data_IF_422298825012
#
_entry.id   IF_422298825012
#
_cell.length_a   1.000
_cell.length_b   1.000
_cell.length_c   1.000
_cell.angle_alpha   90.00
_cell.angle_beta   90.00
_cell.angle_gamma   90.00
#
_symmetry.space_group_name_H-M   'P 1'
#
loop_
_entity.id
_entity.type
_entity.pdbx_description
1 polymer ?
#
# COMPACT_ATOMS: atom_id res chain seq x y z
N UNK A 1 25.73 16.69 -26.99
CA UNK A 1 26.80 16.10 -26.41
C UNK A 1 26.69 17.37 -24.89
N UNK A 2 26.25 18.14 -24.74
CA UNK A 2 26.25 19.38 -23.60
C UNK A 2 26.29 18.84 -22.21
N UNK A 3 25.94 17.55 -22.12
CA UNK A 3 25.64 17.39 -20.57
C UNK A 3 26.51 16.39 -20.21
N UNK A 4 27.79 16.09 -20.81
CA UNK A 4 28.69 15.67 -20.43
C UNK A 4 29.88 16.65 -19.67
N UNK A 5 29.62 18.00 -19.88
CA UNK A 5 30.81 18.90 -20.09
C UNK A 5 30.90 19.42 -18.35
N UNK A 6 30.02 19.60 -17.46
CA UNK A 6 29.56 19.49 -16.19
C UNK A 6 28.82 18.78 -15.47
N UNK A 7 29.79 18.03 -14.84
CA UNK A 7 29.00 17.11 -13.64
C UNK A 7 28.23 17.57 -12.56
N UNK A 8 26.98 17.24 -12.24
CA UNK A 8 26.10 18.00 -11.18
C UNK A 8 24.90 19.49 -11.78
N UNK A 9 25.51 20.24 -12.61
CA UNK A 9 25.00 20.82 -13.39
C UNK A 9 23.59 20.70 -13.42
N UNK A 10 22.73 19.91 -13.10
CA UNK A 10 21.72 19.43 -13.01
C UNK A 10 20.99 19.99 -11.27
N UNK A 11 21.24 18.69 -11.13
CA UNK A 11 21.37 18.87 -9.52
C UNK A 11 21.59 20.55 -8.25
N UNK A 12 22.48 21.00 -9.08
CA UNK A 12 22.70 22.14 -8.22
C UNK A 12 21.07 23.23 -9.20
N UNK A 13 21.10 23.16 -9.95
CA UNK A 13 19.82 23.89 -10.76
C UNK A 13 18.63 23.72 -9.75
N UNK A 14 18.63 22.67 -9.63
CA UNK A 14 17.28 21.85 -8.69
C UNK A 14 17.18 22.00 -7.61
N UNK A 15 18.26 22.30 -6.68
CA UNK A 15 18.39 22.31 -5.79
C UNK A 15 18.20 24.43 -5.31
N UNK A 16 18.41 25.00 -6.11
CA UNK A 16 18.65 26.42 -6.52
C UNK A 16 17.24 27.02 -6.92
N UNK A 17 16.44 26.22 -7.46
CA UNK A 17 14.65 26.06 -7.81
C UNK A 17 14.00 26.14 -6.59
N UNK A 18 14.52 24.58 -6.04
CA UNK A 18 13.83 24.42 -4.31
C UNK A 18 13.81 25.39 -3.50
N UNK A 19 14.90 25.74 -3.04
CA UNK A 19 15.44 26.86 -2.32
C UNK A 19 15.08 27.83 -1.93
N UNK A 20 14.43 29.03 -3.37
CA UNK A 20 13.40 29.97 -3.71
C UNK A 20 12.50 29.91 -2.75
N UNK A 21 11.77 28.40 -2.94
CA UNK A 21 10.16 28.21 -2.96
C UNK A 21 10.12 27.12 -1.32
N UNK A 22 10.85 27.06 -0.74
CA UNK A 22 11.11 26.37 0.44
C UNK A 22 10.52 26.96 1.35
N UNK A 23 11.12 28.43 1.48
CA UNK A 23 10.67 28.96 2.39
C UNK A 23 8.79 29.61 2.58
N UNK A 24 8.35 29.40 1.79
CA UNK A 24 7.16 29.58 1.31
C UNK A 24 5.97 28.62 1.70
N UNK A 25 6.95 27.68 1.31
CA UNK A 25 5.87 26.22 1.81
C UNK A 25 5.53 25.85 2.94
N UNK A 26 6.55 26.36 4.16
CA UNK A 26 6.39 26.08 5.54
C UNK A 26 5.44 27.42 6.29
N UNK A 27 5.53 28.62 5.53
CA UNK A 27 3.83 29.85 5.79
C UNK A 27 3.20 29.62 5.20
N UNK A 28 3.28 29.22 4.18
CA UNK A 28 1.54 28.97 3.19
C UNK A 28 0.85 27.67 3.87
N UNK A 29 1.90 26.44 4.82
CA UNK A 29 1.18 25.51 5.25
C UNK A 29 1.12 25.76 6.64
N UNK A 30 0.83 26.66 7.28
CA UNK A 30 0.36 27.04 8.80
C UNK A 30 -0.95 27.54 8.91
N UNK A 31 -1.99 27.42 7.55
CA UNK A 31 -2.83 27.74 7.56
C UNK A 31 -3.97 26.97 8.41
N UNK A 32 -5.12 27.35 8.08
CA UNK A 32 -6.08 25.99 8.80
C UNK A 32 -6.96 24.97 7.88
N UNK A 33 -5.86 24.98 6.83
CA UNK A 33 -6.79 24.37 5.81
C UNK A 33 -6.15 22.80 5.56
N UNK A 34 -5.28 22.40 5.84
CA UNK A 34 -4.63 21.06 5.60
C UNK A 34 -4.91 19.97 6.05
N UNK A 35 -5.98 19.93 7.17
CA UNK A 35 -6.05 18.55 8.39
C UNK A 35 -6.83 17.67 7.22
N UNK A 36 -8.06 18.34 6.40
CA UNK A 36 -8.64 17.69 5.37
C UNK A 36 -7.69 17.09 4.49
N UNK A 37 -6.92 17.57 3.94
CA UNK A 37 -6.03 17.01 2.75
C UNK A 37 -4.65 15.91 3.34
N UNK A 38 -4.56 16.63 4.35
CA UNK A 38 -3.15 15.54 5.00
C UNK A 38 -3.91 14.40 5.49
N UNK A 39 -4.90 13.87 6.27
CA UNK A 39 -5.58 13.08 6.56
C UNK A 39 -6.44 12.45 5.74
N UNK A 40 -6.75 12.44 4.53
CA UNK A 40 -7.07 12.07 3.22
C UNK A 40 -6.03 11.36 2.13
N UNK A 41 -4.88 11.99 2.26
CA UNK A 41 -3.66 11.38 1.79
C UNK A 41 -3.12 10.41 2.42
N UNK A 42 -3.23 10.51 4.17
CA UNK A 42 -2.55 9.67 4.96
C UNK A 42 -3.17 8.66 5.01
N UNK A 43 -4.73 8.06 4.87
CA UNK A 43 -5.45 7.21 4.47
C UNK A 43 -4.98 5.86 2.92
N UNK A 44 -5.02 7.08 2.24
CA UNK A 44 -4.70 6.63 0.55
C UNK A 44 -3.49 6.23 0.32
N UNK A 45 -2.92 6.48 1.08
CA UNK A 45 -1.85 5.51 1.00
C UNK A 45 -1.22 4.62 2.07
N UNK A 46 -1.60 4.76 3.26
CA UNK A 46 -1.02 3.58 4.11
C UNK A 46 -2.20 2.22 3.65
N UNK A 47 -3.16 2.79 3.18
CA UNK A 47 -4.35 1.38 2.84
C UNK A 47 -3.42 0.61 1.62
N UNK A 48 -2.95 1.55 0.66
CA UNK A 48 -1.92 0.34 -0.33
C UNK A 48 -0.75 -0.51 0.51
N UNK A 49 -0.13 0.68 0.87
CA UNK A 49 1.07 -0.31 1.38
C UNK A 49 0.78 -1.59 2.79
N UNK A 50 -0.51 -1.31 3.38
CA UNK A 50 -0.65 -2.42 3.88
C UNK A 50 -0.71 -3.53 3.18
N UNK A 51 -1.79 -3.84 2.11
CA UNK A 51 -2.09 -4.30 1.17
C UNK A 51 -0.87 -5.47 0.69
N UNK A 52 0.41 -4.44 0.25
CA UNK A 52 1.23 -4.80 -0.79
C UNK A 52 2.31 -5.14 0.51
N UNK A 53 2.36 -4.64 1.79
CA UNK A 53 3.07 -5.16 2.82
C UNK A 53 2.78 -6.64 3.25
N UNK A 54 1.68 -6.84 3.16
CA UNK A 54 1.20 -8.42 3.43
C UNK A 54 1.03 -9.59 2.20
N UNK A 55 1.26 -8.68 1.07
CA UNK A 55 1.47 -9.82 -0.07
C UNK A 55 3.10 -10.02 0.03
N UNK A 56 3.88 -9.24 0.26
CA UNK A 56 5.59 -9.19 0.39
C UNK A 56 5.54 -10.09 1.67
N UNK A 57 5.09 -9.91 2.27
CA UNK A 57 4.85 -10.58 3.60
C UNK A 57 4.73 -12.48 3.80
N UNK A 58 3.68 -12.51 2.62
CA UNK A 58 3.16 -13.80 1.90
C UNK A 58 4.01 -14.54 1.11
N UNK A 59 4.64 -13.78 0.34
CA UNK A 59 5.82 -13.98 -0.47
C UNK A 59 7.08 -14.06 -0.29
N UNK A 60 7.47 -13.80 0.79
CA UNK A 60 8.52 -13.52 1.52
C UNK A 60 8.83 -14.55 2.85
N UNK A 61 8.05 -15.46 3.09
CA UNK A 61 7.78 -16.32 4.15
C UNK A 61 7.75 -15.56 5.51
N UNK A 62 6.84 -14.36 5.34
CA UNK A 62 7.14 -13.08 6.74
C UNK A 62 8.87 -13.45 6.54
N UNK A 63 9.99 -13.35 6.15
CA UNK A 63 11.27 -12.28 5.87
C UNK A 63 11.19 -11.10 5.91
N UNK A 64 10.03 -10.58 5.71
CA UNK A 64 10.03 -9.25 4.98
C UNK A 64 8.32 -8.88 5.53
N UNK A 65 7.71 -8.32 6.95
CA UNK A 65 6.90 -8.22 7.56
C UNK A 65 6.17 -6.77 6.71
N UNK A 66 4.99 -6.84 7.04
CA UNK A 66 4.24 -5.87 6.57
C UNK A 66 4.58 -4.07 7.37
N UNK A 67 5.19 -4.66 8.98
CA UNK A 67 4.85 -3.45 9.76
C UNK A 67 6.58 -2.59 9.26
N UNK A 68 7.62 -3.87 8.55
CA UNK A 68 9.03 -2.96 8.35
C UNK A 68 8.66 -2.39 7.09
N UNK A 69 7.76 -2.71 6.17
CA UNK A 69 7.44 -2.13 4.85
C UNK A 69 6.22 -0.56 5.25
N UNK A 70 5.74 -0.46 6.36
CA UNK A 70 5.08 0.56 6.73
C UNK A 70 5.81 1.52 6.87
N UNK A 71 6.79 0.68 7.93
CA UNK A 71 7.97 1.91 9.01
C UNK A 71 9.35 2.63 7.71
N UNK A 72 9.57 1.74 6.73
CA UNK A 72 9.74 1.97 5.25
C UNK A 72 9.80 3.22 4.63
N UNK A 73 8.26 2.96 4.49
CA UNK A 73 7.07 4.21 3.15
C UNK A 73 7.15 5.39 4.63
N UNK A 74 7.03 5.43 5.91
CA UNK A 74 6.80 6.84 6.80
C UNK A 74 8.19 7.42 6.82
N UNK A 75 9.58 6.55 7.06
CA UNK A 75 10.93 7.29 6.81
C UNK A 75 10.98 7.74 6.01
N UNK A 76 11.18 6.58 4.64
CA UNK A 76 11.11 7.44 3.37
C UNK A 76 10.90 8.89 3.07
N UNK A 77 8.95 8.61 3.12
CA UNK A 77 8.27 9.37 3.42
C UNK A 77 8.63 10.83 4.03
N UNK A 78 9.10 11.28 5.57
CA UNK A 78 9.71 12.20 6.15
C UNK A 78 10.70 12.56 5.56
N UNK A 79 12.00 11.92 5.09
CA UNK A 79 12.90 12.33 4.40
C UNK A 79 12.52 12.66 3.45
N UNK A 80 12.15 12.57 2.20
CA UNK A 80 11.36 13.29 1.41
C UNK A 80 10.60 14.38 1.24
N UNK A 81 10.00 14.33 2.22
CA UNK A 81 8.96 15.98 2.12
C UNK A 81 10.12 16.51 3.08
N UNK A 82 11.33 16.70 3.53
CA UNK A 82 12.12 17.30 4.05
C UNK A 82 13.13 18.00 2.89
N UNK A 83 13.37 16.74 2.22
CA UNK A 83 14.61 17.13 1.13
C UNK A 83 14.12 16.84 -0.43
N UNK A 84 13.33 16.59 -0.46
CA UNK A 84 12.60 16.42 -1.76
C UNK A 84 12.48 17.47 -2.65
N UNK A 85 12.76 16.96 -4.31
CA UNK A 85 12.29 18.30 -5.08
C UNK A 85 10.67 18.46 -5.41
N UNK A 86 10.38 17.30 -5.18
CA UNK A 86 8.78 17.93 -5.06
C UNK A 86 7.61 17.48 -4.35
N UNK A 87 7.75 18.36 -3.44
CA UNK A 87 6.63 17.75 -1.75
C UNK A 87 4.98 16.77 -2.31
N UNK A 88 4.82 17.47 -3.19
CA UNK A 88 3.78 16.65 -3.25
C UNK A 88 3.34 15.46 -3.89
N UNK A 89 4.63 14.77 -4.44
CA UNK A 89 4.74 13.78 -4.67
C UNK A 89 4.31 12.60 -3.44
N UNK A 90 4.00 11.50 -3.22
CA UNK A 90 3.36 10.47 -2.28
C UNK A 90 4.90 9.58 -2.34
N UNK A 91 5.58 9.18 -1.89
CA UNK A 91 6.32 8.07 -1.73
C UNK A 91 5.36 6.92 -1.46
N UNK A 92 5.83 5.83 -1.71
CA UNK A 92 4.68 4.07 -1.27
C UNK A 92 5.56 2.83 -1.91
N UNK A 93 5.19 1.44 -1.88
CA UNK A 93 5.63 0.71 -2.55
C UNK A 93 4.79 0.58 -3.70
N UNK A 94 5.43 0.06 -4.49
CA UNK A 94 4.35 -0.68 -6.01
C UNK A 94 4.46 -1.72 -6.16
N UNK A 95 3.69 -2.40 -7.06
CA UNK A 95 3.41 -3.74 -7.14
C UNK A 95 4.99 -4.18 -7.95
N UNK A 96 5.55 -3.09 -8.83
CA UNK A 96 6.76 -4.24 -9.37
C UNK A 96 7.78 -4.03 -8.61
N UNK A 97 8.11 -3.48 -7.74
CA UNK A 97 9.06 -3.44 -6.42
C UNK A 97 8.93 -5.04 -5.63
N UNK A 98 7.65 -5.11 -5.50
CA UNK A 98 7.27 -6.31 -4.59
C UNK A 98 7.68 -7.95 -5.79
N UNK A 99 7.31 -7.32 -6.67
CA UNK A 99 7.85 -8.55 -7.74
C UNK A 99 9.09 -9.13 -7.81
N UNK A 100 9.90 -7.41 -7.75
CA UNK A 100 11.53 -7.84 -7.50
C UNK A 100 12.04 -8.50 -6.18
N UNK A 101 11.66 -7.82 -5.46
CA UNK A 101 11.52 -8.86 -4.17
C UNK A 101 11.43 -10.00 -3.58
N UNK A 102 10.16 -10.53 -4.32
CA UNK A 102 9.97 -11.80 -4.58
C UNK A 102 11.06 -12.90 -5.75
N UNK A 103 11.06 -12.46 -6.60
CA UNK A 103 12.16 -12.60 -7.54
C UNK A 103 13.46 -13.21 -6.74
N UNK A 104 13.73 -11.65 -6.09
CA UNK A 104 15.22 -11.86 -5.00
C UNK A 104 15.00 -13.13 -4.56
N UNK A 105 14.45 -13.37 -3.47
CA UNK A 105 13.75 -14.16 -2.44
C UNK A 105 14.10 -15.37 -3.05
N UNK A 106 13.39 -16.19 -4.41
CA UNK A 106 13.68 -17.06 -5.04
C UNK A 106 14.63 -17.42 -5.39
N UNK A 107 15.51 -16.42 -5.56
CA UNK A 107 17.02 -16.56 -6.35
C UNK A 107 18.11 -16.98 -4.72
N UNK A 108 17.80 -16.15 -3.57
CA UNK A 108 18.28 -16.17 -2.73
C UNK A 108 18.38 -17.55 -1.97
N UNK A 109 16.78 -18.00 -1.58
CA UNK A 109 16.50 -19.82 -1.51
C UNK A 109 17.43 -20.92 -1.75
N UNK A 110 17.14 -20.39 -3.37
CA UNK A 110 17.55 -21.72 -4.64
C UNK A 110 19.07 -21.65 -4.18
N UNK A 111 19.74 -20.63 -3.74
CA UNK A 111 21.33 -20.71 -4.19
C UNK A 111 22.10 -20.32 -2.92
N UNK A 112 21.69 -19.23 -1.80
CA UNK A 112 22.33 -19.17 -1.06
C UNK A 112 21.86 -19.38 0.61
N UNK A 113 20.69 -19.53 0.80
CA UNK A 113 19.50 -20.02 1.73
C UNK A 113 18.62 -19.09 2.42
N UNK A 114 17.87 -19.16 2.75
CA UNK A 114 17.09 -18.14 3.30
C UNK A 114 17.28 -16.90 4.40
N UNK A 115 17.90 -17.42 5.10
CA UNK A 115 18.71 -16.64 6.39
C UNK A 115 19.62 -15.61 5.48
N UNK A 116 19.98 -15.61 4.24
CA UNK A 116 20.74 -14.65 4.00
C UNK A 116 20.14 -13.80 3.18
N UNK A 117 18.57 -13.86 2.83
CA UNK A 117 18.12 -13.04 1.95
C UNK A 117 18.17 -11.56 2.41
N UNK A 118 18.07 -11.44 3.58
CA UNK A 118 18.41 -10.04 3.89
C UNK A 118 19.85 -9.09 3.85
N UNK A 119 20.70 -9.84 3.64
CA UNK A 119 21.55 -9.72 3.67
C UNK A 119 22.25 -9.31 1.87
N UNK A 120 21.36 -10.23 1.08
CA UNK A 120 21.49 -9.85 -0.27
C UNK A 120 20.63 -9.01 -0.88
N UNK A 121 19.25 -8.75 -0.17
CA UNK A 121 18.92 -7.71 -0.46
C UNK A 121 19.32 -5.94 -0.10
N UNK A 122 20.04 -6.25 0.75
CA UNK A 122 21.12 -4.67 0.92
C UNK A 122 22.17 -4.83 0.35
N UNK A 123 22.61 -5.36 -0.43
CA UNK A 123 23.99 -5.53 -1.46
C UNK A 123 23.09 -5.08 -2.40
N UNK A 124 22.05 -5.43 -3.06
CA UNK A 124 21.34 -5.09 -3.91
C UNK A 124 21.24 -3.47 -4.03
N UNK A 125 20.96 -3.16 -3.06
CA UNK A 125 20.33 -2.28 -2.62
C UNK A 125 21.42 -0.69 -2.83
N UNK A 126 22.51 -1.42 -2.00
CA UNK A 126 23.93 -0.47 -2.00
C UNK A 126 24.07 -0.20 -3.68
N UNK A 127 23.84 -1.17 -4.53
CA UNK A 127 24.46 -1.44 -6.44
C UNK A 127 23.55 -0.40 -6.81
N UNK A 128 21.98 -0.36 -6.11
CA UNK A 128 20.97 0.15 -7.08
C UNK A 128 20.98 1.38 -6.43
N UNK A 129 21.79 2.39 -5.04
CA UNK A 129 21.94 3.51 -4.97
C UNK A 129 23.16 3.65 -5.76
N UNK A 130 24.41 3.43 -5.86
CA UNK A 130 25.30 3.61 -6.27
C UNK A 130 25.09 3.87 -8.21
N UNK A 131 24.37 2.84 -8.88
CA UNK A 131 24.24 3.75 -10.01
C UNK A 131 22.79 4.68 -9.99
N UNK A 132 22.01 4.95 -9.44
CA UNK A 132 21.14 6.22 -9.10
C UNK A 132 22.49 7.54 -9.12
N UNK A 133 22.82 6.97 -8.53
CA UNK A 133 23.97 8.60 -8.06
C UNK A 133 24.84 8.54 -9.04
N UNK A 134 25.16 7.60 -9.61
CA UNK A 134 25.87 7.80 -11.11
C UNK A 134 25.23 8.62 -12.28
N UNK A 135 23.57 7.76 -12.43
CA UNK A 135 22.66 8.44 -13.26
C UNK A 135 22.59 10.21 -13.24
N UNK A 136 22.30 10.60 -11.31
CA UNK A 136 22.30 11.90 -11.28
C UNK A 136 23.67 13.08 -11.74
N UNK A 137 24.84 12.21 -11.62
CA UNK A 137 25.77 12.47 -11.97
C UNK A 137 25.95 13.27 -13.46
N UNK A 138 25.60 12.36 -14.23
CA UNK A 138 25.28 12.18 -15.47
C UNK A 138 24.15 12.79 -16.29
N UNK A 139 23.60 13.39 -15.29
CA UNK A 139 22.06 14.36 -15.34
C UNK A 139 21.38 13.52 -16.47
N UNK A 140 20.98 12.21 -16.38
CA UNK A 140 20.49 11.54 -17.39
C UNK A 140 18.64 11.56 -16.83
N UNK A 141 18.33 12.31 -16.37
CA UNK A 141 16.90 12.79 -16.08
C UNK A 141 16.67 13.72 -16.94
N UNK A 142 16.94 14.45 -18.13
CA UNK A 142 16.86 14.50 -19.31
C UNK A 142 15.98 13.51 -20.34
N UNK A 143 16.24 11.85 -19.92
CA UNK A 143 15.73 11.08 -20.77
C UNK A 143 14.35 11.25 -19.97
N UNK A 144 13.71 11.75 -19.30
CA UNK A 144 12.21 11.89 -18.87
C UNK A 144 11.32 12.82 -19.74
N UNK A 145 12.41 13.64 -20.38
CA UNK A 145 11.37 15.18 -21.34
C UNK A 145 11.13 13.74 -22.36
N UNK A 146 11.39 12.80 -22.79
CA UNK A 146 11.59 11.79 -24.38
C UNK A 146 10.08 11.11 -24.05
N UNK A 147 9.87 11.02 -22.79
CA UNK A 147 8.47 10.23 -21.87
C UNK A 147 7.45 10.72 -22.74
N UNK A 148 6.58 10.39 -23.34
CA UNK A 148 4.98 10.55 -24.18
C UNK A 148 4.23 10.69 -23.27
N UNK A 149 3.24 11.50 -23.57
CA UNK A 149 1.79 11.25 -22.54
C UNK A 149 1.00 9.95 -22.68
N UNK A 150 1.33 9.28 -24.09
CA UNK A 150 0.50 7.63 -24.03
C UNK A 150 1.07 6.83 -23.33
N UNK A 151 3.09 7.24 -23.09
CA UNK A 151 3.45 6.29 -22.06
C UNK A 151 3.64 6.34 -20.60
N UNK A 152 2.71 7.49 -20.64
CA UNK A 152 2.45 8.08 -18.99
C UNK A 152 1.30 7.14 -18.76
N UNK A 153 -0.11 7.50 -20.08
CA UNK A 153 -1.21 6.95 -19.52
C UNK A 153 -1.32 5.34 -19.84
N UNK A 154 -0.42 4.62 -20.52
CA UNK A 154 0.02 3.00 -20.51
C UNK A 154 0.10 2.31 -19.20
N UNK A 155 1.25 3.23 -18.85
CA UNK A 155 1.96 3.26 -17.21
C UNK A 155 0.85 3.35 -16.47
N UNK A 156 0.25 4.11 -16.42
CA UNK A 156 -1.10 4.40 -15.34
C UNK A 156 -2.34 3.28 -15.36
N UNK A 157 -2.66 2.85 -16.72
CA UNK A 157 -3.30 1.66 -17.38
C UNK A 157 -2.88 0.38 -16.53
N UNK A 158 -1.66 0.51 -16.47
CA UNK A 158 -0.68 -0.77 -16.45
C UNK A 158 -0.90 -1.43 -14.76
N UNK A 159 -0.79 -0.05 -14.03
CA UNK A 159 -0.52 -0.20 -12.60
C UNK A 159 -2.11 -0.25 -12.18
N UNK A 160 -3.12 -0.41 -12.79
CA UNK A 160 -4.58 0.05 -13.01
C UNK A 160 -5.15 -1.43 -12.92
N UNK A 161 -4.86 -2.56 -13.99
CA UNK A 161 -4.91 -3.50 -14.19
C UNK A 161 -4.16 -4.61 -13.22
N UNK A 162 -2.83 -4.08 -12.35
CA UNK A 162 -2.14 -5.11 -11.87
C UNK A 162 -3.09 -4.92 -10.89
N UNK A 163 -3.12 -3.63 -10.02
CA UNK A 163 -4.33 -3.87 -8.65
C UNK A 163 -5.63 -4.32 -8.68
N UNK A 164 -5.96 -4.22 -9.96
CA UNK A 164 -7.34 -5.39 -9.85
C UNK A 164 -7.26 -6.74 -10.09
N UNK A 165 -6.46 -6.99 -10.42
CA UNK A 165 -5.50 -8.43 -10.30
C UNK A 165 -5.17 -8.84 -8.88
N UNK A 166 -4.56 -8.08 -8.06
CA UNK A 166 -4.15 -8.62 -6.77
C UNK A 166 -5.44 -8.32 -5.64
N UNK A 167 -6.70 -7.35 -6.16
CA UNK A 167 -7.68 -7.95 -5.19
C UNK A 167 -8.29 -8.97 -5.95
N UNK A 168 -8.35 -9.00 -7.08
CA UNK A 168 -9.11 -10.51 -7.27
C UNK A 168 -8.29 -11.73 -6.51
N UNK A 169 -6.97 -12.08 -6.54
CA UNK A 169 -6.15 -12.98 -5.88
C UNK A 169 -6.52 -12.75 -4.28
N UNK A 170 -6.63 -11.58 -3.96
CA UNK A 170 -6.36 -11.38 -2.05
C UNK A 170 -8.09 -12.16 -2.12
N UNK A 171 -8.87 -12.04 -2.72
CA UNK A 171 -10.07 -12.81 -2.41
C UNK A 171 -10.29 -13.97 -2.74
N UNK A 172 -9.80 -14.36 -3.74
CA UNK A 172 -10.23 -16.12 -4.19
C UNK A 172 -8.58 -16.74 -3.12
N UNK A 173 -8.09 -16.08 -2.78
CA UNK A 173 -6.84 -16.78 -1.50
C UNK A 173 -7.81 -17.15 -0.43
N UNK A 174 -9.04 -16.46 0.19
CA UNK A 174 -10.01 -16.65 1.25
C UNK A 174 -10.75 -18.04 1.56
N UNK A 175 -10.83 -18.61 -0.59
CA UNK A 175 -11.21 -19.63 -0.44
C UNK A 175 -10.34 -20.94 -0.11
N UNK A 176 -9.29 -20.40 -0.08
CA UNK A 176 -7.67 -21.53 -0.22
C UNK A 176 -7.43 -21.77 1.20
N UNK A 177 -6.53 -22.55 1.66
CA UNK A 177 -6.20 -22.87 2.71
C UNK A 177 -4.91 -22.29 3.03
N UNK A 178 -4.52 -21.63 4.09
CA UNK A 178 -3.65 -20.29 3.98
C UNK A 178 -1.79 -21.17 4.11
N UNK A 179 -0.98 -21.27 3.04
CA UNK A 179 0.26 -22.03 3.07
C UNK A 179 0.99 -21.59 4.68
N UNK A 180 0.92 -23.30 4.89
CA UNK A 180 1.76 -23.46 6.63
C UNK A 180 0.69 -23.89 7.73
N UNK A 181 -0.37 -23.80 7.21
CA UNK A 181 -1.53 -24.44 8.26
C UNK A 181 -1.67 -25.54 8.35
N UNK A 182 -1.93 -26.19 9.51
CA UNK A 182 -2.28 -28.01 9.23
C UNK A 182 -3.72 -27.91 8.64
N UNK A 183 -4.15 -29.33 7.64
CA UNK A 183 -5.43 -29.60 6.99
C UNK A 183 -6.34 -30.12 7.60
N UNK A 184 -6.23 -31.05 8.99
CA UNK A 184 -7.03 -31.21 9.39
C UNK A 184 -7.37 -30.72 10.55
N UNK A 185 -7.17 -29.35 11.04
CA UNK A 185 -7.66 -28.56 11.59
C UNK A 185 -9.47 -28.17 10.77
N UNK A 186 -10.13 -28.68 12.09
CA UNK A 186 -12.08 -28.43 12.03
C UNK A 186 -12.20 -26.60 11.51
N UNK A 187 -11.43 -25.85 11.40
CA UNK A 187 -11.66 -24.56 10.68
C UNK A 187 -11.61 -24.79 9.05
N UNK A 188 -10.60 -25.66 8.69
CA UNK A 188 -10.20 -25.95 7.14
C UNK A 188 -11.27 -26.85 6.68
N UNK A 189 -11.90 -27.20 7.06
CA UNK A 189 -13.60 -28.16 6.68
C UNK A 189 -13.84 -27.27 5.62
N UNK A 190 -14.73 -27.99 4.52
CA UNK A 190 -14.40 -27.25 2.86
C UNK A 190 -16.07 -26.46 3.50
N UNK A 191 -17.07 -26.39 4.44
CA UNK A 191 -17.92 -25.84 4.84
C UNK A 191 -17.78 -24.61 4.89
N UNK A 192 -16.71 -25.20 5.99
CA UNK A 192 -16.10 -23.22 7.00
C UNK A 192 -15.14 -22.32 6.01
N UNK A 193 -14.37 -22.92 4.95
CA UNK A 193 -13.98 -22.28 3.82
C UNK A 193 -14.40 -21.76 2.99
N UNK A 194 -15.61 -22.38 2.79
CA UNK A 194 -16.69 -21.54 1.70
C UNK A 194 -17.70 -20.62 2.21
N UNK A 195 -17.72 -20.59 3.91
CA UNK A 195 -18.75 -19.34 4.04
C UNK A 195 -17.81 -18.53 4.31
N UNK A 196 -16.53 -18.33 4.44
CA UNK A 196 -15.21 -17.31 4.63
C UNK A 196 -14.79 -16.96 3.83
N UNK A 197 -15.03 -17.56 2.34
CA UNK A 197 -14.71 -17.36 1.11
C UNK A 197 -16.15 -16.22 0.57
N UNK A 198 -17.17 -16.70 0.92
CA UNK A 198 -18.01 -16.11 0.81
C UNK A 198 -18.61 -14.85 0.74
N UNK A 199 -18.14 -14.95 2.59
CA UNK A 199 -18.19 -13.47 3.22
C UNK A 199 -17.05 -12.95 2.95
N UNK A 200 -16.07 -12.80 2.43
CA UNK A 200 -14.92 -11.92 1.68
C UNK A 200 -15.75 -11.37 0.85
N UNK A 201 -15.95 -12.26 -0.49
CA UNK A 201 -17.00 -11.70 -1.25
C UNK A 201 -17.79 -10.47 -1.13
N UNK A 202 -18.66 -10.92 0.05
CA UNK A 202 -20.03 -9.61 0.33
C UNK A 202 -19.13 -8.30 0.65
N UNK A 203 -18.26 -8.94 1.47
CA UNK A 203 -17.15 -7.33 2.71
C UNK A 203 -16.60 -6.41 1.65
N UNK A 204 -16.08 -7.21 0.46
CA UNK A 204 -15.16 -6.80 -0.58
C UNK A 204 -16.10 -5.94 -1.46
N UNK A 205 -16.87 -6.47 -1.49
CA UNK A 205 -18.57 -5.72 -2.88
C UNK A 205 -18.99 -4.31 -1.60
N UNK A 206 -19.09 -5.00 -0.90
CA UNK A 206 -19.85 -3.73 0.33
C UNK A 206 -18.89 -2.83 0.65
N UNK A 207 -17.61 -3.14 0.68
CA UNK A 207 -16.37 -1.96 0.74
C UNK A 207 -16.52 -1.18 -0.71
N UNK A 208 -16.43 -2.06 -1.85
CA UNK A 208 -16.51 -1.19 -2.87
C UNK A 208 -17.89 -0.24 -3.43
N UNK A 209 -18.59 -0.73 -3.48
CA UNK A 209 -20.03 -0.13 -3.18
C UNK A 209 -20.14 1.24 -2.94
N UNK A 210 -20.22 0.78 -1.02
CA UNK A 210 -20.09 2.21 -0.42
C UNK A 210 -19.02 2.80 -0.46
N UNK A 211 -17.58 2.64 -0.80
CA UNK A 211 -16.61 3.66 -1.26
C UNK A 211 -16.76 4.54 -2.32
N UNK A 212 -17.83 3.82 -3.29
CA UNK A 212 -17.91 4.79 -4.82
C UNK A 212 -19.35 5.61 -4.28
N UNK A 213 -20.37 5.33 -3.57
CA UNK A 213 -21.81 6.05 -3.04
C UNK A 213 -20.76 7.09 -2.26
N UNK A 214 -19.65 7.22 -1.91
CA UNK A 214 -19.18 8.06 -0.72
C UNK A 214 -18.65 9.03 -1.36
N UNK A 215 -17.79 8.22 -2.07
CA UNK A 215 -16.94 9.42 -3.51
C UNK A 215 -18.11 10.43 -4.37
N UNK A 216 -19.68 9.80 -4.45
CA UNK A 216 -20.07 10.68 -5.09
C UNK A 216 -21.22 11.43 -4.10
N UNK A 217 -21.17 11.42 -2.82
CA UNK A 217 -21.86 12.24 -1.91
C UNK A 217 -21.58 14.07 -2.06
N UNK A 218 -20.34 14.17 -2.75
CA UNK A 218 -20.24 15.53 -2.90
C UNK A 218 -21.53 16.21 -4.20
N UNK A 219 -22.06 15.14 -4.73
CA UNK A 219 -23.06 15.41 -5.55
C UNK A 219 -24.39 15.55 -4.99
N UNK A 220 -24.38 15.07 -3.60
CA UNK A 220 -25.85 14.59 -3.52
C UNK A 220 -26.38 15.65 -2.96
N UNK A 221 -28.39 15.74 -3.46
CA UNK A 221 -29.38 16.54 -3.14
C UNK A 221 -29.77 17.00 -1.46
N UNK A 222 -29.16 15.91 -0.69
CA UNK A 222 -29.61 15.84 0.30
C UNK A 222 -28.40 15.79 1.03
N UNK A 223 -28.40 16.32 2.43
CA UNK A 223 -27.31 17.07 3.68
C UNK A 223 -27.26 18.17 3.56
N UNK A 224 -26.43 18.39 4.83
CA UNK A 224 -25.55 19.81 4.83
C UNK A 224 -24.32 20.05 4.34
N UNK A 225 -23.91 20.65 3.62
CA UNK A 225 -22.77 21.04 3.08
C UNK A 225 -21.35 20.45 3.92
N UNK A 226 -21.71 20.76 5.28
CA UNK A 226 -20.35 20.53 5.48
C UNK A 226 -20.05 19.19 5.80
N UNK A 227 -21.13 18.07 6.26
CA UNK A 227 -21.46 16.86 6.22
C UNK A 227 -21.04 16.40 5.10
N UNK A 228 -21.60 16.97 4.02
CA UNK A 228 -21.32 16.44 2.31
C UNK A 228 -19.91 16.41 2.37
N UNK A 229 -18.94 17.45 2.64
CA UNK A 229 -17.71 17.18 2.34
C UNK A 229 -16.73 16.34 3.20
N UNK A 230 -17.27 16.27 4.47
CA UNK A 230 -16.53 15.48 5.24
C UNK A 230 -16.82 13.90 4.75
N UNK A 231 -17.85 13.59 4.32
CA UNK A 231 -18.18 12.28 3.63
C UNK A 231 -17.34 12.25 2.88
N UNK A 232 -17.57 13.05 1.62
CA UNK A 232 -16.84 12.64 0.26
C UNK A 232 -15.12 13.06 0.72
N UNK A 233 -14.52 13.53 1.66
CA UNK A 233 -13.20 13.63 1.33
C UNK A 233 -12.63 12.38 2.43
N UNK A 234 -13.48 11.76 3.63
CA UNK A 234 -12.87 10.99 4.57
C UNK A 234 -14.04 9.22 4.20
N UNK A 235 -14.59 9.25 3.28
CA UNK A 235 -15.61 8.64 2.51
C UNK A 235 -14.78 7.16 2.55
N UNK A 236 -13.65 7.12 1.84
CA UNK A 236 -13.05 5.20 1.47
C UNK A 236 -12.50 4.88 3.38
N UNK A 237 -11.87 5.83 4.06
CA UNK A 237 -11.05 5.36 5.60
C UNK A 237 -12.69 5.17 6.07
N UNK A 238 -13.39 5.57 6.35
CA UNK A 238 -14.54 5.66 6.93
C UNK A 238 -15.51 4.35 6.99
N UNK A 239 -15.49 4.12 5.36
CA UNK A 239 -15.99 2.63 5.15
C UNK A 239 -15.45 1.87 5.55
N UNK A 240 -13.86 2.05 5.24
CA UNK A 240 -12.99 0.96 5.54
C UNK A 240 -13.37 0.64 7.02
N UNK A 241 -13.31 1.23 8.34
CA UNK A 241 -13.80 1.49 9.42
C UNK A 241 -15.08 0.79 9.90
N UNK A 242 -16.04 1.33 9.16
CA UNK A 242 -17.58 1.03 9.45
C UNK A 242 -17.66 -0.98 9.07
N UNK A 243 -16.94 -0.93 7.64
CA UNK A 243 -17.02 -2.31 7.34
C UNK A 243 -15.95 -3.44 8.60
N UNK A 244 -15.21 -3.21 8.93
CA UNK A 244 -14.25 -3.63 9.71
C UNK A 244 -15.24 -3.98 11.13
N UNK A 245 -15.91 -2.48 11.48
CA UNK A 245 -16.67 -2.79 12.43
C UNK A 245 -18.04 -3.54 12.46
N UNK A 246 -18.57 -3.25 11.39
CA UNK A 246 -19.14 -4.63 11.16
C UNK A 246 -18.88 -6.19 10.91
N UNK A 247 -17.96 -6.37 10.48
CA UNK A 247 -16.89 -7.63 10.87
C UNK A 247 -17.14 -8.33 11.80
N UNK A 248 -16.49 -7.16 13.11
CA UNK A 248 -16.29 -7.73 14.03
C UNK A 248 -17.93 -7.79 14.84
N UNK A 249 -18.69 -6.90 14.63
CA UNK A 249 -19.85 -6.46 15.60
C UNK A 249 -21.16 -7.81 14.38
N UNK A 250 -20.69 -8.50 13.51
CA UNK A 250 -21.41 -9.99 13.24
C UNK A 250 -21.33 -10.60 14.48
N UNK A 251 -22.49 -10.80 15.25
CA UNK A 251 -22.68 -11.57 16.71
C UNK A 251 -22.55 -13.02 16.21
N UNK A 252 -21.64 -13.57 16.96
CA UNK A 252 -21.32 -15.28 17.25
C UNK A 252 -22.64 -15.97 17.11
N UNK A 253 -23.82 -15.40 17.19
CA UNK A 253 -25.11 -15.59 17.52
C UNK A 253 -25.20 -15.87 16.71
N UNK A 254 -25.45 -15.61 14.99
CA UNK A 254 -25.99 -16.02 13.94
C UNK A 254 -25.52 -17.28 13.63
N UNK A 255 -24.14 -17.55 13.74
CA UNK A 255 -22.86 -18.59 14.14
C UNK A 255 -24.06 -20.11 15.13
N UNK A 256 -24.41 -19.47 15.89
CA UNK A 256 -24.54 -20.50 17.22
C UNK A 256 -25.87 -21.43 16.94
N UNK A 257 -26.63 -20.01 16.02
CA UNK A 257 -28.18 -20.62 16.09
C UNK A 257 -27.78 -21.42 15.11
N UNK A 258 -26.88 -21.88 14.06
CA UNK A 258 -26.59 -22.51 13.02
C UNK A 258 -25.89 -23.40 13.14
N UNK A 259 -24.81 -23.75 14.11
CA UNK A 259 -23.81 -24.23 14.60
C UNK A 259 -23.59 -24.90 15.85
N UNK A 260 -24.31 -25.91 16.50
CA UNK A 260 -23.93 -26.41 17.65
C UNK A 260 -22.22 -26.06 17.96
N UNK A 261 -21.92 -25.37 19.20
CA UNK A 261 -21.05 -25.59 19.59
C UNK A 261 -19.56 -26.29 19.32
N UNK A 262 -18.93 -24.63 19.15
CA UNK A 262 -17.67 -24.54 19.30
C UNK A 262 -16.76 -23.49 19.21
N UNK A 263 -17.31 -23.19 20.12
CA UNK A 263 -17.03 -21.03 20.38
C UNK A 263 -15.36 -21.01 20.59
N UNK A 264 -14.38 -20.48 20.16
CA UNK A 264 -13.30 -19.91 20.81
C UNK A 264 -12.12 -19.73 19.47
N UNK A 265 -12.27 -19.41 18.36
CA UNK A 265 -10.99 -18.87 17.71
C UNK A 265 -11.61 -18.10 16.33
N UNK A 266 -11.91 -17.17 16.52
CA UNK A 266 -11.87 -16.09 15.67
C UNK A 266 -11.20 -14.69 16.46
N UNK A 267 -11.52 -15.12 17.74
CA UNK A 267 -10.48 -14.04 18.36
C UNK A 267 -9.11 -14.82 18.88
N UNK A 268 -8.48 -15.36 18.08
CA UNK A 268 -7.09 -16.21 18.23
C UNK A 268 -6.40 -15.58 16.94
N UNK A 269 -6.50 -15.80 15.95
CA UNK A 269 -6.10 -15.61 14.54
C UNK A 269 -5.85 -14.26 14.35
N UNK A 270 -6.93 -13.17 15.12
CA UNK A 270 -6.64 -11.82 15.04
C UNK A 270 -5.74 -11.01 15.94
N UNK A 271 -5.44 -12.06 17.20
CA UNK A 271 -4.76 -11.42 18.39
C UNK A 271 -3.09 -11.34 17.67
N UNK A 272 -3.01 -12.93 16.51
CA UNK A 272 -1.63 -13.02 16.03
C UNK A 272 -0.89 -11.57 15.11
N UNK A 273 -2.14 -11.61 14.44
CA UNK A 273 -2.25 -10.30 12.86
C UNK A 273 -2.36 -8.93 13.78
N UNK A 274 -3.05 -8.64 14.91
CA UNK A 274 -2.59 -6.94 15.68
C UNK A 274 -1.51 -6.83 16.26
N UNK A 275 -1.22 -7.94 17.13
CA UNK A 275 -0.13 -8.03 17.96
C UNK A 275 0.77 -8.53 17.67
N UNK A 276 1.87 -7.80 17.08
CA UNK A 276 3.03 -8.57 16.20
C UNK A 276 3.75 -9.86 17.31
N UNK A 277 4.25 -10.56 16.63
CA UNK A 277 5.14 -11.60 17.16
C UNK A 277 6.33 -10.88 15.77
#
# INVERSE_FOLDING_TARGET
MENLKTPFKGVKNDLKGRLACYKKDWVDACGSGFWAPTAYVFFASALPVIAFGEQLSRETDGSLSTSETLLSTAVCGVIHAIFGGQPLLILGVAEPTIIMYTYLYHIAEKSIGRQLYLAWAGWVCVWTALLLFLLAVFNACTIITRFTRVAGELFGMLITVLFIQEAIKGVVSEFEIPKGENPNEERYQFQWLYVNGLLAVIFSFGVLLTSLRSRKARSWRYGTGWFRSFIADYGVPLMVVVWTALSYGMPGKLLLEFLGGSSVLFLGNLNHCIIGQ
#
